data_IF_814543987157
#
_entry.id   IF_814543987157
#
_cell.length_a   1.000
_cell.length_b   1.000
_cell.length_c   1.000
_cell.angle_alpha   90.00
_cell.angle_beta   90.00
_cell.angle_gamma   90.00
#
_symmetry.space_group_name_H-M   'P 1'
#
loop_
_entity.id
_entity.type
_entity.pdbx_description
1 polymer ?
#
# COMPACT_ATOMS: atom_id res chain seq x y z
N UNK A 1 -2.01 1.03 -16.46
CA UNK A 1 -1.48 1.35 -14.84
C UNK A 1 -2.58 0.60 -13.87
N UNK A 2 -2.61 0.10 -13.03
CA UNK A 2 -3.61 -0.55 -12.18
C UNK A 2 -4.46 0.53 -11.34
N UNK A 3 -5.35 0.57 -10.64
CA UNK A 3 -6.13 1.90 -9.83
C UNK A 3 -5.27 1.96 -9.10
N UNK A 4 -4.48 1.09 -8.21
CA UNK A 4 -3.95 0.90 -6.92
C UNK A 4 -2.68 1.44 -6.87
N UNK A 5 -1.88 1.52 -8.65
CA UNK A 5 -0.95 1.67 -8.54
C UNK A 5 -0.82 3.42 -9.11
N UNK A 6 -1.71 3.82 -9.78
CA UNK A 6 -2.33 4.95 -10.01
C UNK A 6 -2.61 5.87 -8.87
N UNK A 7 -3.29 5.68 -7.58
CA UNK A 7 -3.74 5.96 -6.50
C UNK A 7 -2.76 6.26 -5.73
N UNK A 8 -1.23 5.26 -5.73
CA UNK A 8 -0.57 5.42 -4.75
C UNK A 8 0.83 6.47 -5.69
N UNK A 9 0.57 6.87 -6.91
CA UNK A 9 1.51 7.72 -7.31
C UNK A 9 0.73 8.93 -6.87
N UNK A 10 -0.86 9.03 -7.36
CA UNK A 10 -1.26 10.53 -6.99
C UNK A 10 -0.72 10.88 -5.15
N UNK A 11 -1.34 9.78 -5.13
CA UNK A 11 -1.19 9.98 -3.14
C UNK A 11 0.48 10.26 -2.52
N UNK A 12 1.42 9.84 -3.37
CA UNK A 12 2.81 10.19 -3.36
C UNK A 12 2.94 11.67 -3.55
N UNK A 13 2.08 12.09 -4.90
CA UNK A 13 2.62 13.58 -5.08
C UNK A 13 1.93 14.59 -4.40
N UNK A 14 0.47 14.46 -4.22
CA UNK A 14 0.16 15.09 -3.42
C UNK A 14 0.50 15.12 -2.33
N UNK A 15 1.23 13.79 -1.42
CA UNK A 15 1.83 13.55 0.21
C UNK A 15 0.91 13.17 1.00
N UNK A 16 -0.09 12.31 0.20
CA UNK A 16 -1.31 12.12 1.40
C UNK A 16 -0.46 11.36 2.69
N UNK A 17 -1.43 11.18 3.72
CA UNK A 17 -0.86 10.71 5.23
C UNK A 17 -1.10 9.13 5.33
N UNK A 18 0.18 8.56 5.27
CA UNK A 18 -0.01 7.14 5.45
C UNK A 18 0.20 6.68 7.16
N UNK A 19 0.25 7.67 7.83
CA UNK A 19 0.31 7.06 9.10
C UNK A 19 -0.74 6.95 9.76
N UNK A 20 -0.49 5.54 9.97
CA UNK A 20 -1.76 4.88 10.74
C UNK A 20 -2.08 5.25 12.27
N UNK A 21 -1.13 5.83 12.97
CA UNK A 21 -1.65 6.78 14.16
C UNK A 21 -2.07 8.10 14.01
N UNK A 22 -2.06 8.68 12.70
CA UNK A 22 -2.32 10.31 12.66
C UNK A 22 -3.87 10.24 13.10
N UNK A 23 -3.97 10.91 14.21
CA UNK A 23 -5.26 10.98 14.26
C UNK A 23 -6.11 12.58 14.09
N UNK A 24 -4.86 13.57 13.53
CA UNK A 24 -5.05 14.64 12.93
C UNK A 24 -5.97 14.38 11.22
N UNK A 25 -5.51 13.67 10.83
CA UNK A 25 -5.87 13.62 9.35
C UNK A 25 -7.09 12.15 9.31
N UNK A 26 -6.45 10.78 9.86
CA UNK A 26 -6.96 9.62 9.49
C UNK A 26 -7.35 9.22 8.57
N UNK A 27 -6.02 9.45 7.71
CA UNK A 27 -5.77 8.91 6.24
C UNK A 27 -6.97 9.33 5.53
N UNK A 28 -7.22 10.52 5.41
CA UNK A 28 -8.95 10.88 4.79
C UNK A 28 -8.73 10.54 3.22
N UNK A 29 -7.78 11.18 3.05
CA UNK A 29 -7.63 10.83 0.82
C UNK A 29 -7.60 9.24 0.68
N UNK A 30 -6.57 8.55 1.98
CA UNK A 30 -6.34 7.41 1.44
C UNK A 30 -7.60 6.72 1.21
N UNK A 31 -8.13 6.32 2.30
CA UNK A 31 -9.61 5.62 2.97
C UNK A 31 -10.76 6.21 1.77
N UNK A 32 -10.67 7.77 1.56
CA UNK A 32 -11.84 7.78 0.79
C UNK A 32 -11.27 7.57 -1.51
N UNK A 33 -10.15 7.57 -1.29
CA UNK A 33 -10.19 6.38 -2.49
C UNK A 33 -10.14 5.66 -2.42
N UNK A 34 -9.84 4.45 -1.48
CA UNK A 34 -10.22 3.15 -1.59
C UNK A 34 -11.82 3.21 -2.05
N UNK A 35 -12.50 3.83 -1.25
CA UNK A 35 -13.80 3.82 -1.51
C UNK A 35 -14.03 4.33 -2.82
N UNK A 36 -13.69 5.18 -3.62
CA UNK A 36 -13.73 5.20 -5.38
C UNK A 36 -13.42 3.95 -6.12
N UNK A 37 -11.82 3.61 -5.52
CA UNK A 37 -11.96 2.13 -6.03
C UNK A 37 -12.62 1.23 -6.40
N UNK A 38 -13.49 1.11 -4.84
CA UNK A 38 -14.24 0.22 -4.98
C UNK A 38 -15.57 0.25 -5.95
N UNK A 39 -15.46 1.46 -6.64
CA UNK A 39 -17.13 2.42 -7.14
C UNK A 39 -16.85 2.11 -8.87
N UNK A 40 -15.33 1.38 -9.05
CA UNK A 40 -14.73 0.86 -10.26
C UNK A 40 -14.19 2.58 -10.81
N UNK A 41 -13.98 3.60 -10.35
CA UNK A 41 -13.55 4.72 -10.56
C UNK A 41 -11.79 4.41 -10.25
N UNK A 42 -11.02 5.49 -11.31
CA UNK A 42 -9.72 4.96 -11.70
C UNK A 42 -9.29 6.55 -11.09
N UNK A 43 -7.98 6.60 -10.46
CA UNK A 43 -7.52 8.09 -10.29
C UNK A 43 -6.76 8.89 -11.34
N UNK A 44 -6.93 8.53 -12.87
CA UNK A 44 -6.37 8.84 -13.80
C UNK A 44 -7.89 9.43 -14.71
N UNK A 45 -9.26 9.66 -14.36
CA UNK A 45 -10.11 9.77 -14.76
C UNK A 45 -10.32 11.26 -14.63
N UNK A 46 -11.17 12.07 -15.30
CA UNK A 46 -11.66 12.92 -15.01
C UNK A 46 -12.63 13.30 -13.90
N UNK A 47 -13.35 12.65 -13.83
CA UNK A 47 -14.14 11.99 -12.42
C UNK A 47 -13.96 11.44 -11.35
N UNK A 48 -12.30 11.58 -10.83
CA UNK A 48 -12.06 11.20 -9.87
C UNK A 48 -12.15 12.22 -8.81
N UNK A 49 -12.85 11.90 -7.48
CA UNK A 49 -13.40 13.10 -6.39
C UNK A 49 -11.81 13.15 -5.43
N UNK A 50 -11.25 12.42 -5.40
CA UNK A 50 -10.66 12.57 -4.22
C UNK A 50 -8.99 13.17 -4.47
N UNK A 51 -8.82 14.31 -4.37
CA UNK A 51 -7.23 15.46 -4.66
C UNK A 51 -7.36 16.08 -3.17
N UNK A 52 -5.79 16.43 -2.35
CA UNK A 52 -6.07 16.88 -1.22
C UNK A 52 -6.64 17.99 -1.32
N UNK A 53 -6.34 18.98 -2.04
CA UNK A 53 -7.00 20.65 -2.21
C UNK A 53 -8.76 20.22 -1.82
N UNK A 54 -9.67 19.03 -2.21
CA UNK A 54 -10.63 18.67 -1.96
C UNK A 54 -11.29 18.64 -0.32
N UNK A 55 -11.86 19.01 -0.01
CA UNK A 55 -12.84 18.48 1.23
C UNK A 55 -13.87 18.20 1.42
N UNK A 56 -14.74 18.44 0.72
CA UNK A 56 -16.01 17.90 1.04
C UNK A 56 -16.86 16.45 0.37
N UNK A 57 -15.67 15.50 0.49
CA UNK A 57 -15.79 14.13 0.22
C UNK A 57 -17.03 13.70 0.86
N UNK A 58 -17.53 14.26 1.79
CA UNK A 58 -18.48 13.73 2.73
C UNK A 58 -19.98 14.08 1.54
N UNK A 59 -20.03 14.95 1.20
CA UNK A 59 -21.42 15.36 0.25
C UNK A 59 -21.18 14.22 -0.90
N UNK A 60 -19.56 14.47 -1.40
CA UNK A 60 -19.82 13.62 -3.17
C UNK A 60 -19.70 12.26 -3.03
N UNK A 61 -19.04 11.90 -2.19
CA UNK A 61 -18.66 10.99 -1.87
C UNK A 61 -19.71 9.67 -0.91
N UNK A 62 -19.88 10.09 0.19
CA UNK A 62 -20.59 9.81 1.08
C UNK A 62 -19.65 10.21 2.70
N UNK A 63 -20.22 9.06 3.70
CA UNK A 63 -19.74 8.88 5.23
C UNK A 63 -18.65 8.69 5.59
N UNK A 64 -17.50 9.47 5.69
CA UNK A 64 -16.21 8.92 6.30
C UNK A 64 -16.14 7.29 6.67
N UNK A 65 -15.54 6.85 5.95
CA UNK A 65 -15.42 5.11 5.84
C UNK A 65 -14.59 4.90 6.81
N UNK A 66 -14.73 4.75 8.30
CA UNK A 66 -14.04 4.14 9.85
C UNK A 66 -13.82 2.67 9.21
N UNK A 67 -14.44 1.85 8.98
CA UNK A 67 -14.41 0.56 8.19
C UNK A 67 -15.12 0.66 6.74
N UNK A 68 -14.49 -0.91 6.00
CA UNK A 68 -14.95 -1.02 5.02
C UNK A 68 -15.79 -2.18 5.36
N UNK A 69 -16.85 -2.37 4.27
CA UNK A 69 -17.75 -3.50 4.13
C UNK A 69 -16.57 -4.75 3.51
N UNK A 70 -17.46 -5.77 4.02
CA UNK A 70 -17.18 -7.51 3.56
C UNK A 70 -16.84 -7.21 1.70
N UNK A 71 -17.57 -6.72 1.53
CA UNK A 71 -17.57 -5.78 -0.46
C UNK A 71 -16.33 -5.61 -1.07
N UNK A 72 -16.52 -4.10 -0.75
CA UNK A 72 -15.39 -3.51 -0.67
C UNK A 72 -14.14 -3.55 -0.02
N UNK A 73 -14.02 -4.41 0.78
CA UNK A 73 -12.65 -5.26 1.22
C UNK A 73 -12.29 -6.19 0.05
N UNK A 74 -12.85 -7.21 -0.70
CA UNK A 74 -12.84 -7.70 -1.95
C UNK A 74 -12.68 -7.24 -2.99
N UNK A 75 -12.89 -5.94 -3.04
CA UNK A 75 -12.69 -5.61 -4.43
C UNK A 75 -11.60 -4.64 -4.58
N UNK A 76 -10.83 -4.01 -2.66
CA UNK A 76 -9.66 -3.81 -2.83
C UNK A 76 -8.84 -4.42 -2.63
N UNK A 77 -8.67 -5.70 -2.30
CA UNK A 77 -7.89 -6.92 -2.52
C UNK A 77 -7.85 -7.08 -4.25
N UNK A 78 -8.90 -7.20 -4.75
CA UNK A 78 -8.89 -8.10 -5.89
C UNK A 78 -8.42 -6.85 -6.92
N UNK A 79 -8.16 -5.31 -6.96
CA UNK A 79 -7.26 -4.22 -7.22
C UNK A 79 -5.98 -4.45 -6.83
N UNK A 80 -5.71 -4.46 -5.64
CA UNK A 80 -4.18 -4.83 -4.91
C UNK A 80 -3.81 -5.88 -5.35
N UNK A 81 -4.08 -7.10 -5.25
CA UNK A 81 -3.44 -8.43 -5.75
C UNK A 81 -2.91 -7.72 -7.61
N UNK A 82 -3.11 -7.25 -8.28
CA UNK A 82 -2.97 -7.11 -9.78
C UNK A 82 -1.81 -5.90 -9.65
N UNK A 83 -1.77 -5.25 -8.91
CA UNK A 83 -0.71 -4.33 -8.80
C UNK A 83 0.85 -4.75 -8.79
N UNK A 84 1.28 -4.09 -9.53
CA UNK A 84 3.29 -3.78 -9.50
C UNK A 84 3.99 -3.59 -8.30
N UNK A 85 4.04 -3.66 -7.25
CA UNK A 85 5.01 -3.08 -6.24
C UNK A 85 6.29 -2.34 -6.97
N UNK A 86 6.90 -3.04 -7.88
CA UNK A 86 8.25 -2.62 -8.16
C UNK A 86 7.93 -1.05 -9.11
N UNK A 87 6.71 -0.77 -9.95
CA UNK A 87 6.42 0.08 -10.81
C UNK A 87 5.89 1.33 -8.80
N UNK A 88 5.19 0.69 -7.82
CA UNK A 88 5.05 1.90 -6.79
C UNK A 88 5.81 2.22 -6.59
N UNK A 89 7.00 1.58 -5.97
CA UNK A 89 8.26 1.78 -5.53
C UNK A 89 9.31 2.64 -6.78
N UNK A 90 9.14 3.10 -8.03
CA UNK A 90 10.16 3.40 -8.68
C UNK A 90 9.27 4.68 -9.10
N UNK A 91 7.47 5.10 -8.77
CA UNK A 91 7.21 6.36 -8.87
C UNK A 91 6.61 6.90 -7.60
N UNK A 92 6.32 6.53 -6.33
CA UNK A 92 6.24 7.01 -5.40
C UNK A 92 7.60 7.00 -4.56
N UNK A 93 7.68 8.12 -3.72
CA UNK A 93 8.82 8.66 -2.68
C UNK A 93 8.77 7.49 -1.66
N UNK A 94 10.04 7.14 -1.31
CA UNK A 94 10.11 6.63 -0.39
C UNK A 94 10.39 6.99 1.35
N UNK A 95 10.23 6.41 2.39
CA UNK A 95 9.02 5.41 2.13
C UNK A 95 7.69 4.90 2.24
N UNK A 96 7.23 6.44 1.55
CA UNK A 96 5.64 6.49 1.84
C UNK A 96 5.00 5.26 0.92
N UNK A 97 5.62 4.82 0.03
CA UNK A 97 4.55 3.55 -0.63
C UNK A 97 4.42 2.39 0.15
N UNK A 98 5.58 2.13 0.71
CA UNK A 98 5.43 0.85 2.33
C UNK A 98 4.32 1.54 3.16
N UNK A 99 4.24 2.21 3.37
CA UNK A 99 3.04 3.20 4.24
C UNK A 99 1.73 3.01 3.43
N UNK A 100 1.64 3.04 2.19
CA UNK A 100 0.46 2.76 1.75
C UNK A 100 -0.05 1.31 1.48
N UNK A 101 0.88 0.07 1.59
CA UNK A 101 0.93 -0.86 1.67
C UNK A 101 0.14 -1.25 2.95
N UNK A 102 0.76 -1.10 4.16
CA UNK A 102 0.17 -0.96 5.26
C UNK A 102 -1.07 -0.59 5.94
N UNK A 103 -1.43 0.83 4.97
CA UNK A 103 -3.24 1.25 5.24
C UNK A 103 -3.96 0.21 4.68
N UNK A 104 -3.57 -0.60 3.20
CA UNK A 104 -4.54 -1.29 2.46
C UNK A 104 -4.63 -2.68 3.75
N UNK A 105 -3.25 -3.51 3.99
CA UNK A 105 -3.50 -4.46 5.07
C UNK A 105 -4.39 -4.11 6.05
N UNK A 106 -4.41 -3.02 6.84
CA UNK A 106 -4.70 -2.80 8.02
C UNK A 106 -6.27 -3.01 7.54
N UNK A 107 -6.92 -2.54 6.22
CA UNK A 107 -8.07 -2.10 6.31
C UNK A 107 -9.02 -3.27 5.54
N UNK A 108 -7.72 -4.45 5.35
CA UNK A 108 -8.57 -5.44 4.87
C UNK A 108 -8.18 -6.87 5.20
N UNK A 109 -7.45 -6.64 6.66
CA UNK A 109 -7.43 -7.97 7.79
C UNK A 109 -9.01 -8.60 8.09
N UNK A 110 -10.01 -7.98 7.87
CA UNK A 110 -11.24 -9.02 8.33
C UNK A 110 -11.67 -9.99 7.65
N UNK A 111 -11.46 -10.61 6.42
CA UNK A 111 -11.62 -11.61 5.84
C UNK A 111 -10.02 -12.26 5.90
N UNK A 112 -10.05 -13.33 6.31
CA UNK A 112 -8.60 -13.88 6.57
C UNK A 112 -8.31 -14.94 4.81
N UNK A 113 -9.00 -15.18 4.26
CA UNK A 113 -8.13 -16.11 3.53
C UNK A 113 -8.24 -14.50 1.71
N UNK A 114 -9.06 -13.51 1.48
CA UNK A 114 -7.79 -12.41 1.50
C UNK A 114 -7.41 -11.92 1.67
N UNK A 115 -7.36 -11.56 2.97
CA UNK A 115 -5.97 -11.15 3.16
C UNK A 115 -5.26 -11.97 3.10
N UNK A 116 -4.72 -13.30 3.04
CA UNK A 116 -3.96 -14.29 2.84
C UNK A 116 -3.42 -14.33 1.33
N UNK A 117 -4.28 -14.43 0.37
CA UNK A 117 -4.45 -13.87 -1.25
C UNK A 117 -3.30 -13.07 -1.38
N UNK A 118 -3.59 -11.50 -0.54
CA UNK A 118 -3.16 -10.36 -0.94
C UNK A 118 -1.29 -10.63 -0.22
N UNK A 119 -1.15 -11.01 1.36
CA UNK A 119 -0.41 -11.15 1.66
C UNK A 119 1.07 -12.05 0.63
N UNK A 120 0.14 -13.17 0.22
CA UNK A 120 0.85 -14.12 -0.51
C UNK A 120 1.28 -13.25 -2.11
N UNK A 121 1.22 -13.08 -2.34
CA UNK A 121 0.98 -12.14 -3.93
C UNK A 121 2.43 -10.83 -3.46
N UNK A 122 1.69 -10.09 -2.71
CA UNK A 122 2.54 -8.62 -2.21
C UNK A 122 4.32 -9.46 -1.64
N UNK A 123 3.89 -10.12 -0.86
CA UNK A 123 5.28 -10.87 -0.25
C UNK A 123 6.10 -11.76 -1.49
N UNK A 124 6.00 -11.81 -2.35
CA UNK A 124 6.59 -12.43 -3.53
C UNK A 124 7.34 -11.41 -4.03
N UNK A 125 6.74 -10.63 -4.19
CA UNK A 125 6.83 -9.14 -4.71
C UNK A 125 8.30 -7.94 -3.90
N UNK A 126 8.01 -8.30 -3.15
CA UNK A 126 8.67 -7.65 -1.55
C UNK A 126 9.84 -8.60 -1.28
N UNK A 127 9.87 -9.33 -1.24
CA UNK A 127 11.21 -10.91 -1.68
C UNK A 127 12.17 -10.52 -2.36
N UNK A 128 11.84 -9.52 -4.00
CA UNK A 128 12.42 -9.44 -5.11
C UNK A 128 13.20 -8.41 -4.75
N UNK A 129 12.95 -6.92 -3.54
CA UNK A 129 13.26 -5.89 -3.16
C UNK A 129 14.14 -6.15 -2.06
N UNK A 130 14.38 -6.86 -1.25
CA UNK A 130 14.92 -6.76 0.03
C UNK A 130 16.67 -8.13 -0.63
N UNK A 131 17.37 -8.22 0.48
CA UNK A 131 18.62 -9.00 0.48
C UNK A 131 18.05 -10.33 0.98
N UNK A 132 18.82 -11.32 0.30
CA UNK A 132 18.46 -12.44 -0.17
C UNK A 132 18.79 -13.67 1.61
N UNK A 133 19.97 -12.53 2.20
CA UNK A 133 20.80 -12.87 3.49
C UNK A 133 20.00 -12.93 4.49
N UNK A 134 19.04 -11.71 4.79
CA UNK A 134 18.27 -11.14 5.67
C UNK A 134 16.74 -11.93 6.26
N UNK A 135 16.50 -11.82 7.61
CA UNK A 135 15.62 -12.72 8.39
C UNK A 135 14.23 -12.35 7.68
N UNK A 136 13.74 -10.87 7.30
CA UNK A 136 13.19 -10.53 6.10
C UNK A 136 12.35 -11.30 5.06
N UNK A 137 13.43 -11.46 4.08
CA UNK A 137 13.42 -12.29 3.20
C UNK A 137 12.90 -13.75 3.42
N UNK A 138 13.89 -14.42 4.72
CA UNK A 138 13.30 -15.30 4.84
C UNK A 138 11.61 -15.63 5.08
N UNK A 139 10.78 -14.64 5.83
CA UNK A 139 9.72 -14.43 6.36
C UNK A 139 8.80 -14.22 5.25
N UNK A 140 9.16 -13.23 4.01
CA UNK A 140 8.94 -12.33 2.89
C UNK A 140 8.24 -14.19 2.10
N UNK A 141 9.21 -14.89 1.84
CA UNK A 141 8.89 -16.36 1.21
C UNK A 141 8.52 -17.22 2.13
N UNK A 142 8.12 -17.03 3.01
CA UNK A 142 6.77 -17.80 3.66
C UNK A 142 5.91 -17.87 3.74
N UNK A 143 5.63 -15.76 3.81
CA UNK A 143 4.28 -15.36 3.52
C UNK A 143 3.84 -15.80 2.00
N UNK A 144 4.93 -15.61 0.82
CA UNK A 144 5.01 -16.35 -0.90
C UNK A 144 4.17 -17.72 -0.72
N UNK A 145 4.19 -18.51 0.40
CA UNK A 145 4.14 -20.06 0.39
C UNK A 145 2.84 -19.74 0.90
N UNK A 146 2.15 -18.87 1.62
CA UNK A 146 1.18 -18.86 2.09
C UNK A 146 1.46 -19.38 3.58
N UNK A 147 2.48 -20.09 3.99
CA UNK A 147 2.84 -20.31 5.43
C UNK A 147 2.74 -19.32 6.84
N UNK A 148 2.76 -18.33 6.55
CA UNK A 148 2.60 -16.90 7.53
C UNK A 148 1.69 -15.71 6.63
N UNK A 149 1.29 -14.71 7.36
CA UNK A 149 0.91 -13.32 6.68
C UNK A 149 2.00 -12.78 6.81
N UNK A 150 1.84 -11.62 6.38
CA UNK A 150 2.45 -10.10 6.27
C UNK A 150 1.42 -8.98 7.63
N UNK A 151 2.88 -8.26 8.38
CA UNK A 151 2.30 -7.48 8.98
C UNK A 151 2.79 -5.92 8.99
N UNK A 152 2.39 -4.96 9.27
CA UNK A 152 3.06 -3.96 9.31
C UNK A 152 4.53 -3.55 9.93
N UNK A 153 4.37 -4.48 11.09
CA UNK A 153 6.00 -5.01 11.45
C UNK A 153 6.89 -5.16 10.31
N UNK A 154 6.42 -6.33 9.61
CA UNK A 154 6.91 -7.03 8.01
C UNK A 154 7.85 -5.87 7.56
N UNK A 155 6.69 -5.05 7.25
CA UNK A 155 6.76 -3.77 6.34
C UNK A 155 7.78 -2.55 6.87
N UNK A 156 8.16 -2.16 8.10
CA UNK A 156 9.08 -1.52 8.97
C UNK A 156 10.44 -2.18 8.25
N UNK A 157 10.32 -3.75 8.54
CA UNK A 157 11.69 -4.67 7.99
C UNK A 157 11.91 -4.32 7.20
N UNK A 158 11.00 -4.46 5.83
CA UNK A 158 11.57 -4.32 4.61
C UNK A 158 12.13 -2.76 4.20
N UNK A 159 11.60 -1.69 4.82
CA UNK A 159 12.14 -0.36 4.88
C UNK A 159 13.14 -0.48 5.15
N UNK A 160 13.72 -0.79 6.44
CA UNK A 160 15.11 -1.10 7.33
C UNK A 160 16.12 -1.46 6.25
N UNK A 161 15.48 -2.66 5.98
CA UNK A 161 16.56 -3.05 4.69
C UNK A 161 17.02 -2.90 3.98
N UNK A 162 15.87 -2.38 2.90
CA UNK A 162 15.74 -1.70 1.52
C UNK A 162 16.67 -0.17 1.63
N UNK A 163 16.81 0.40 3.18
CA UNK A 163 17.71 1.54 3.53
C UNK A 163 19.47 1.18 3.74
N UNK A 164 18.94 -0.22 4.54
CA UNK A 164 20.66 -1.18 4.31
C UNK A 164 21.14 -1.19 3.06
N UNK A 165 20.49 -1.40 2.53
CA UNK A 165 21.08 -2.13 0.99
C UNK A 165 21.70 -0.55 0.18
N UNK A 166 21.12 0.43 0.43
CA UNK A 166 20.83 2.06 -0.55
C UNK A 166 22.64 2.30 0.23
N UNK A 167 22.27 2.23 1.38
CA UNK A 167 23.44 2.68 2.01
C UNK A 167 24.79 2.18 1.87
N UNK A 168 24.58 1.09 1.78
CA UNK A 168 26.22 0.21 1.23
C UNK A 168 26.57 0.33 -0.07
N UNK A 169 25.37 0.43 -1.14
CA UNK A 169 26.31 0.98 -2.61
C UNK A 169 26.46 2.23 -2.46
N UNK A 170 26.07 3.24 -1.44
CA UNK A 170 26.58 4.81 -1.75
C UNK A 170 28.19 4.47 -1.17
N UNK A 171 27.84 3.93 0.11
CA UNK A 171 29.61 3.45 0.36
C UNK A 171 30.46 2.65 -0.53
N UNK A 172 30.13 1.83 -0.82
CA UNK A 172 31.20 1.28 -2.16
C UNK A 172 31.41 2.18 -3.61
N UNK A 173 30.55 2.67 -4.17
CA UNK A 173 30.58 3.20 -5.61
C UNK A 173 31.36 4.60 -5.21
N UNK A 174 31.86 5.15 -3.58
CA UNK A 174 32.06 6.25 -3.83
C UNK A 174 34.37 5.56 -3.35
N UNK A 175 34.47 4.67 -3.71
CA UNK A 175 35.81 3.95 -3.37
C UNK A 175 36.15 3.52 -4.86
#
# INVERSE_FOLDING_TARGET
>A
MNAFEAMSELASQEKWCWNLNCTTCGQLHFRFGLVELTRGKHPLEDNWLVKKQQTNYSVKIGQFPYTFTPEQQRKIVDICITADLVKISKNCVFPDWLGYLGLVLTFTKSDPLLYKKLCTVWSSQLARMVRTDSLIYKKLNDAALGVSVLDIKDLEHCENNIISQHKYFARVSSR
#
